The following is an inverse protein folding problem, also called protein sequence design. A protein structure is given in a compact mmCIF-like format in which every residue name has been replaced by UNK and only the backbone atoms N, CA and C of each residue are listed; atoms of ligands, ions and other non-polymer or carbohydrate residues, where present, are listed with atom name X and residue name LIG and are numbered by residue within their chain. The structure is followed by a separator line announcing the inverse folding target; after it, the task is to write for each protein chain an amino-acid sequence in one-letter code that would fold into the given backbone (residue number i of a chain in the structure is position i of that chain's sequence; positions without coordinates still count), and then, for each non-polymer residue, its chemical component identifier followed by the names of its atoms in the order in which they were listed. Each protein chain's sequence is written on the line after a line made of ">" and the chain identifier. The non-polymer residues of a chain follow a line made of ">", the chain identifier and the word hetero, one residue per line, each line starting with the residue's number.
data_IF_870490388394
#
_entry.id   IF_870490388394
#
_cell.length_a   1.000
_cell.length_b   1.000
_cell.length_c   1.000
_cell.angle_alpha   90.00
_cell.angle_beta   90.00
_cell.angle_gamma   90.00
#
_symmetry.space_group_name_H-M   'P 1'
#
loop_
_entity.id
_entity.type
_entity.pdbx_description
1 polymer ?
#
# COMPACT_ATOMS: atom_id res chain seq x y z
N UNK A 1 58.14 -25.08 -30.34
CA UNK A 1 58.20 -23.60 -30.31
C UNK A 1 57.11 -23.11 -30.97
N UNK A 2 56.81 -23.29 -31.91
CA UNK A 2 55.79 -22.18 -32.91
C UNK A 2 54.41 -22.74 -32.64
N UNK A 3 53.82 -24.08 -32.32
CA UNK A 3 52.77 -25.12 -31.99
C UNK A 3 52.20 -24.56 -31.03
N UNK A 4 52.92 -24.49 -29.52
CA UNK A 4 52.35 -24.21 -28.27
C UNK A 4 52.16 -23.10 -28.33
N UNK A 5 52.98 -21.99 -28.93
CA UNK A 5 52.58 -20.63 -29.25
C UNK A 5 51.06 -20.53 -30.03
N UNK A 6 50.89 -21.15 -30.31
CA UNK A 6 49.14 -20.97 -31.55
C UNK A 6 48.53 -21.43 -30.51
N UNK A 7 48.79 -22.41 -29.61
CA UNK A 7 47.59 -23.04 -28.78
C UNK A 7 47.36 -22.50 -27.79
N UNK A 8 48.56 -21.37 -27.26
CA UNK A 8 48.51 -20.57 -26.50
C UNK A 8 47.67 -19.53 -26.59
N UNK A 9 47.97 -18.52 -27.88
CA UNK A 9 46.95 -17.74 -28.43
C UNK A 9 45.19 -18.28 -28.16
N UNK A 10 45.15 -19.35 -28.88
CA UNK A 10 43.84 -20.04 -28.83
C UNK A 10 43.37 -20.01 -27.84
N UNK A 11 43.76 -20.46 -27.01
CA UNK A 11 43.44 -20.55 -25.45
C UNK A 11 43.00 -19.01 -24.65
N UNK A 12 44.22 -18.22 -25.20
CA UNK A 12 44.01 -16.68 -24.51
C UNK A 12 42.74 -16.09 -24.91
N UNK A 13 42.59 -16.56 -26.42
CA UNK A 13 41.24 -16.08 -27.53
C UNK A 13 40.15 -16.24 -26.79
N UNK A 14 39.65 -17.94 -26.71
CA UNK A 14 38.80 -18.86 -25.54
C UNK A 14 38.46 -18.15 -24.31
N UNK A 15 39.61 -17.56 -23.37
CA UNK A 15 39.15 -17.25 -22.06
C UNK A 15 38.86 -16.08 -22.41
N UNK A 16 39.52 -14.70 -23.24
CA UNK A 16 38.25 -13.66 -23.88
C UNK A 16 37.16 -13.59 -23.88
N UNK A 17 36.34 -14.15 -25.11
CA UNK A 17 35.21 -14.74 -25.17
C UNK A 17 34.61 -15.29 -24.10
N UNK A 18 34.98 -15.82 -23.31
CA UNK A 18 34.32 -16.72 -22.60
C UNK A 18 33.98 -15.24 -20.74
N UNK A 19 34.93 -14.61 -20.65
CA UNK A 19 34.90 -13.31 -20.04
C UNK A 19 33.78 -12.75 -20.68
N UNK A 20 33.26 -12.23 -21.92
CA UNK A 20 32.72 -11.81 -22.74
C UNK A 20 31.31 -11.99 -22.60
N UNK A 21 31.29 -13.55 -23.25
CA UNK A 21 29.84 -13.83 -22.57
C UNK A 21 29.55 -13.93 -21.58
N UNK A 22 30.25 -14.13 -20.27
CA UNK A 22 29.91 -13.76 -19.06
C UNK A 22 29.83 -12.53 -18.41
N UNK A 23 30.53 -11.33 -18.65
CA UNK A 23 29.91 -10.05 -18.74
C UNK A 23 28.50 -9.86 -19.35
N UNK A 24 28.47 -10.28 -21.01
CA UNK A 24 27.18 -9.94 -21.43
C UNK A 24 25.73 -10.81 -20.62
N UNK A 25 25.75 -12.08 -20.03
CA UNK A 25 25.24 -12.20 -19.45
C UNK A 25 24.69 -11.77 -18.28
N UNK A 26 25.77 -11.46 -17.10
CA UNK A 26 25.69 -10.53 -16.07
C UNK A 26 25.13 -9.08 -16.00
N UNK A 27 25.30 -8.45 -17.60
CA UNK A 27 24.62 -7.08 -17.67
C UNK A 27 23.33 -7.32 -18.31
N UNK A 28 22.82 -8.33 -18.71
CA UNK A 28 21.62 -8.88 -18.71
C UNK A 28 20.99 -9.39 -17.48
N UNK A 29 21.68 -10.35 -16.97
CA UNK A 29 20.95 -10.40 -15.21
C UNK A 29 20.94 -9.17 -14.19
N UNK A 30 21.50 -8.23 -14.58
CA UNK A 30 22.28 -7.01 -13.83
C UNK A 30 20.83 -5.97 -14.43
N UNK A 31 20.20 -6.27 -15.38
CA UNK A 31 19.30 -5.11 -15.98
C UNK A 31 18.01 -5.85 -15.58
N UNK A 32 17.81 -7.53 -15.69
CA UNK A 32 16.51 -7.98 -15.10
C UNK A 32 16.05 -7.58 -14.03
N UNK A 33 17.33 -7.91 -12.87
CA UNK A 33 17.21 -7.27 -11.66
C UNK A 33 17.20 -5.87 -11.45
N UNK A 34 17.46 -5.02 -12.29
CA UNK A 34 17.16 -3.55 -11.82
C UNK A 34 15.64 -2.74 -12.49
N UNK A 35 14.98 -4.06 -13.13
CA UNK A 35 13.66 -4.12 -14.00
C UNK A 35 12.46 -4.77 -12.71
N UNK A 36 13.27 -5.63 -12.03
CA UNK A 36 12.42 -6.26 -11.16
C UNK A 36 12.27 -5.99 -9.71
N UNK A 37 13.06 -4.52 -8.93
CA UNK A 37 13.66 -4.24 -7.77
C UNK A 37 13.07 -2.72 -8.25
N UNK A 38 12.89 -2.46 -9.21
CA UNK A 38 12.43 -1.07 -9.53
C UNK A 38 10.44 -1.24 -9.15
N UNK A 39 9.98 -0.92 -7.91
CA UNK A 39 8.54 -0.71 -8.28
C UNK A 39 7.92 -0.80 -9.41
N UNK A 40 7.40 -1.89 -9.93
CA UNK A 40 6.48 -1.38 -11.56
C UNK A 40 6.13 -0.19 -10.88
N UNK A 41 6.27 0.75 -11.91
CA UNK A 41 5.93 2.22 -11.84
C UNK A 41 4.32 2.49 -12.44
N UNK A 42 3.52 2.01 -11.26
CA UNK A 42 2.36 2.47 -10.94
C UNK A 42 1.35 3.09 -12.83
N UNK A 43 0.92 2.11 -13.53
CA UNK A 43 0.60 2.66 -14.83
C UNK A 43 0.02 3.46 -15.28
N UNK A 44 0.51 4.85 -15.58
CA UNK A 44 0.15 6.09 -15.95
C UNK A 44 -1.37 6.41 -15.05
N UNK A 45 -1.42 6.69 -13.50
CA UNK A 45 -2.68 7.19 -12.81
C UNK A 45 -3.19 8.44 -13.02
N UNK A 46 -4.57 8.41 -13.94
CA UNK A 46 -4.78 9.55 -14.15
C UNK A 46 -5.71 10.25 -13.04
N UNK A 47 -4.76 9.72 -11.58
CA UNK A 47 -5.53 10.04 -10.33
C UNK A 47 -3.99 10.53 -9.74
N UNK A 48 -3.92 12.05 -9.07
CA UNK A 48 -3.19 12.34 -8.48
C UNK A 48 -2.07 11.11 -7.72
N UNK A 49 -0.95 10.66 -7.64
CA UNK A 49 0.25 9.17 -6.92
C UNK A 49 -0.44 9.82 -5.51
N UNK A 50 -0.05 10.96 -5.17
CA UNK A 50 -0.78 11.24 -4.00
C UNK A 50 -2.11 11.28 -3.54
N UNK A 51 -2.99 11.05 -3.83
CA UNK A 51 -4.18 10.50 -3.14
C UNK A 51 -4.54 8.99 -2.55
N UNK A 52 -3.79 7.65 -4.17
CA UNK A 52 -3.83 6.30 -3.47
C UNK A 52 -2.74 6.58 -2.28
N UNK A 53 -1.34 7.18 -2.23
CA UNK A 53 -0.55 6.76 -0.93
C UNK A 53 -0.88 7.62 0.28
N UNK A 54 -2.06 8.69 0.55
CA UNK A 54 -2.48 9.29 1.26
C UNK A 54 -3.62 8.10 1.51
N UNK A 55 -4.50 7.50 0.67
CA UNK A 55 -5.61 6.73 1.84
C UNK A 55 -5.04 5.26 2.06
N UNK A 56 -3.12 4.73 1.28
CA UNK A 56 -2.53 3.68 2.00
C UNK A 56 -2.12 4.33 3.30
N UNK A 57 -1.43 5.53 3.52
CA UNK A 57 -1.05 5.77 4.81
C UNK A 57 -2.12 5.72 5.93
N UNK A 58 -3.23 6.65 5.78
CA UNK A 58 -4.20 5.69 6.28
C UNK A 58 -4.35 4.89 7.08
N UNK A 59 -4.84 4.11 6.08
CA UNK A 59 -4.87 2.57 6.33
C UNK A 59 -3.52 2.10 7.44
N UNK A 60 -2.80 3.07 7.42
CA UNK A 60 -1.81 2.54 8.63
C UNK A 60 -2.41 2.62 9.85
N UNK A 61 -2.90 3.65 9.95
CA UNK A 61 -3.95 3.72 11.14
C UNK A 61 -4.81 3.23 11.57
N UNK A 62 -5.67 2.55 10.49
CA UNK A 62 -7.17 2.23 11.06
C UNK A 62 -6.82 0.67 11.64
N UNK A 63 -7.57 0.56 12.83
CA UNK A 63 -7.14 -0.91 13.78
C UNK A 63 -8.83 -1.33 13.89
N UNK A 64 -8.62 -2.39 14.77
CA UNK A 64 -10.06 -2.98 14.88
C UNK A 64 -11.34 -3.32 14.07
N UNK A 65 -12.19 -2.58 14.22
CA UNK A 65 -13.53 -3.23 13.16
C UNK A 65 -13.44 -2.21 11.67
N UNK A 66 -12.87 -1.12 11.68
CA UNK A 66 -12.10 -0.30 10.55
C UNK A 66 -11.45 -1.36 9.69
N UNK A 67 -10.28 -1.79 10.28
CA UNK A 67 -9.53 -2.52 9.80
C UNK A 67 -9.93 -3.98 8.94
N UNK A 68 -10.81 -4.33 9.83
CA UNK A 68 -11.90 -5.63 9.35
C UNK A 68 -12.45 -5.64 8.12
N UNK A 69 -12.79 -4.16 7.49
CA UNK A 69 -13.49 -3.59 6.75
C UNK A 69 -12.36 -3.00 5.42
N UNK A 70 -11.58 -2.88 5.88
CA UNK A 70 -10.85 -1.99 5.43
C UNK A 70 -8.96 -2.93 4.36
N UNK A 71 -8.69 -4.12 5.41
CA UNK A 71 -7.88 -5.17 4.44
C UNK A 71 -8.20 -5.89 3.09
N UNK A 72 -9.45 -5.91 2.94
CA UNK A 72 -9.98 -6.74 1.91
C UNK A 72 -9.64 -5.87 0.41
N UNK A 73 -9.95 -4.57 0.93
CA UNK A 73 -10.08 -3.30 -0.24
C UNK A 73 -8.11 -3.26 -0.89
N UNK A 74 -7.46 -3.01 0.60
CA UNK A 74 -6.08 -2.84 0.58
C UNK A 74 -5.26 -4.00 -0.02
N UNK A 75 -5.60 -4.86 0.13
CA UNK A 75 -5.30 -6.21 -0.37
C UNK A 75 -5.78 -6.55 -1.84
N UNK A 76 -6.80 -6.57 -2.47
CA UNK A 76 -7.51 -6.27 -3.78
C UNK A 76 -5.99 -4.81 -4.48
N UNK A 77 -6.35 -4.06 -4.06
CA UNK A 77 -5.26 -3.24 -4.93
C UNK A 77 -4.22 -2.76 -4.48
N UNK A 78 -3.58 -3.82 -3.83
CA UNK A 78 -1.90 -4.13 -4.00
C UNK A 78 -1.77 -5.48 -4.69
N UNK A 79 -2.47 -6.27 -4.70
CA UNK A 79 -2.13 -7.71 -5.16
C UNK A 79 -2.66 -7.77 -7.00
N UNK A 80 -3.55 -7.24 -7.15
CA UNK A 80 -4.41 -7.12 -8.71
C UNK A 80 -4.15 -5.80 -9.28
N UNK A 81 -3.99 -5.50 -10.56
CA UNK A 81 -4.27 -4.74 -12.04
C UNK A 81 -5.42 -4.33 -11.87
N UNK A 82 -5.43 -2.84 -12.42
CA UNK A 82 -6.89 -1.89 -12.27
C UNK A 82 -8.10 -2.51 -12.63
N UNK A 83 -8.15 -3.31 -13.72
CA UNK A 83 -8.73 -4.24 -14.41
C UNK A 83 -9.69 -5.29 -13.61
N UNK A 84 -8.83 -5.91 -13.26
CA UNK A 84 -9.35 -6.87 -12.52
C UNK A 84 -9.63 -6.64 -10.84
N UNK A 85 -9.55 -5.61 -10.46
CA UNK A 85 -9.64 -4.99 -8.99
C UNK A 85 -11.46 -4.96 -9.04
N UNK A 86 -11.62 -4.59 -7.70
CA UNK A 86 -13.28 -4.65 -7.39
C UNK A 86 -13.41 -3.36 -7.59
N UNK A 87 -14.99 -2.97 -8.66
CA UNK A 87 -15.10 -1.58 -8.57
C UNK A 87 -14.97 -0.63 -7.27
N UNK A 88 -15.15 -1.06 -6.59
CA UNK A 88 -15.44 -0.75 -5.05
C UNK A 88 -14.18 -0.17 -4.48
N UNK A 89 -12.59 -0.95 -4.81
CA UNK A 89 -11.68 -0.99 -4.89
C UNK A 89 -10.93 0.46 -5.66
N UNK A 90 -11.67 0.28 -6.96
CA UNK A 90 -11.09 1.69 -7.59
C UNK A 90 -11.78 2.32 -7.24
N UNK A 91 -12.92 2.86 -6.79
CA UNK A 91 -13.53 3.88 -6.57
C UNK A 91 -12.74 4.67 -5.47
N UNK A 92 -12.90 3.49 -4.70
CA UNK A 92 -12.25 4.52 -2.98
C UNK A 92 -10.56 4.84 -3.64
N UNK A 93 -10.17 4.16 -4.29
CA UNK A 93 -8.39 4.52 -4.51
C UNK A 93 -8.61 5.30 -5.58
N UNK A 94 -9.66 5.80 -6.44
CA UNK A 94 -9.73 7.40 -7.41
C UNK A 94 -9.15 8.51 -6.76
N UNK A 95 -9.73 8.70 -5.31
CA UNK A 95 -9.40 9.77 -4.78
C UNK A 95 -9.85 10.15 -3.27
N UNK A 96 -9.14 10.85 -2.80
CA UNK A 96 -9.47 10.90 -1.18
C UNK A 96 -10.80 11.35 -0.58
N UNK A 97 -11.28 11.89 -1.37
CA UNK A 97 -12.70 12.11 -1.22
C UNK A 97 -13.53 10.85 -1.28
N UNK A 98 -13.37 10.23 -2.35
CA UNK A 98 -13.97 8.70 -2.55
C UNK A 98 -13.87 8.49 -1.45
N UNK A 99 -12.14 7.80 -1.12
CA UNK A 99 -12.29 6.91 0.48
C UNK A 99 -13.32 7.74 1.18
N UNK A 100 -13.05 9.02 2.09
CA UNK A 100 -13.88 9.69 2.96
C UNK A 100 -14.97 9.47 2.62
N UNK A 101 -15.68 9.24 1.56
CA UNK A 101 -17.39 9.22 1.24
C UNK A 101 -17.18 7.74 2.07
N UNK A 102 -16.85 6.82 1.38
CA UNK A 102 -16.79 5.11 1.68
C UNK A 102 -16.47 5.05 3.43
N UNK A 103 -15.50 5.62 3.81
CA UNK A 103 -15.81 5.29 5.41
C UNK A 103 -16.47 6.10 6.32
N UNK A 104 -16.96 6.91 5.16
CA UNK A 104 -18.33 7.65 5.99
C UNK A 104 -19.55 6.32 5.56
N UNK A 105 -19.62 6.26 4.41
CA UNK A 105 -21.10 5.46 4.21
C UNK A 105 -20.63 3.85 5.18
N UNK A 106 -19.79 3.32 5.77
CA UNK A 106 -19.80 2.16 6.15
C UNK A 106 -19.37 2.31 7.92
N UNK A 107 -19.32 3.50 8.36
CA UNK A 107 -18.98 4.09 9.38
C UNK A 107 -19.83 4.95 10.03
N UNK A 108 -20.19 5.96 9.52
CA UNK A 108 -21.33 7.07 9.69
C UNK A 108 -22.74 6.60 9.51
N UNK A 109 -22.82 5.77 10.66
CA UNK A 109 -24.40 5.96 11.05
C UNK A 109 -24.66 4.97 11.78
N UNK A 110 -23.38 4.03 12.61
CA UNK A 110 -23.15 3.74 13.79
C UNK A 110 -23.35 3.66 14.84
N UNK A 111 -22.47 4.77 14.96
CA UNK A 111 -22.08 4.98 16.83
C UNK A 111 -22.03 6.35 17.41
N UNK A 112 -22.65 7.55 17.00
CA UNK A 112 -22.89 8.71 17.20
C UNK A 112 -24.06 8.26 18.78
N UNK A 113 -25.13 7.93 17.79
CA UNK A 113 -26.34 8.09 18.50
C UNK A 113 -25.88 6.64 19.54
N UNK A 114 -25.20 5.86 19.32
CA UNK A 114 -25.09 4.93 20.40
C UNK A 114 -23.79 5.37 21.72
N UNK A 115 -23.20 6.21 21.15
CA UNK A 115 -22.42 6.83 22.50
C UNK A 115 -22.44 7.59 22.95
N UNK A 116 -23.45 8.55 22.12
CA UNK A 116 -24.88 9.65 23.19
C UNK A 116 -25.40 8.77 24.27
N UNK A 117 -26.07 7.93 23.43
CA UNK A 117 -26.69 6.75 24.60
C UNK A 117 -25.72 6.08 25.86
N UNK A 118 -24.17 5.48 25.38
CA UNK A 118 -23.33 4.97 26.79
C UNK A 118 -23.19 6.40 27.58
N UNK A 119 -22.81 7.55 27.03
CA UNK A 119 -23.01 8.69 27.29
C UNK A 119 -23.68 9.07 28.51
N UNK A 120 -25.24 8.98 28.02
CA UNK A 120 -26.00 9.26 29.08
C UNK A 120 -26.56 8.72 29.73
N UNK A 121 -26.44 7.09 29.63
CA UNK A 121 -26.74 6.11 30.18
C UNK A 121 -25.46 5.66 31.29
N UNK A 122 -24.28 6.41 31.53
CA UNK A 122 -23.31 6.62 32.63
C UNK A 122 -23.43 7.74 33.23
N UNK A 123 -24.28 8.50 32.78
CA UNK A 123 -24.47 10.38 33.02
C UNK A 123 -25.44 10.01 35.01
N UNK A 124 -24.37 10.18 35.95
CA UNK A 124 -24.92 9.90 37.08
C UNK A 124 -25.28 11.34 37.90
N UNK A 125 -25.75 11.85 38.18
CA UNK A 125 -25.53 12.80 39.13
C UNK A 125 -25.22 11.98 40.44
N UNK A 126 -24.17 12.92 40.83
CA UNK A 126 -22.86 12.61 42.00
C UNK A 126 -23.41 13.33 43.22
N UNK A 127 -24.29 14.14 43.04
CA UNK A 127 -24.71 15.05 44.34
C UNK A 127 -26.26 15.63 44.13
N UNK A 128 -26.46 15.50 45.39
CA UNK A 128 -27.99 16.27 45.29
C UNK A 128 -28.37 17.50 44.60
N UNK A 129 -29.78 17.80 44.05
CA UNK A 129 -30.00 18.56 43.15
C UNK A 129 -30.30 19.67 43.64
N UNK A 130 -31.03 19.64 44.99
CA UNK A 130 -30.86 20.73 46.09
C UNK A 130 -29.68 21.22 46.48
N UNK A 131 -28.51 20.48 46.88
CA UNK A 131 -27.16 21.37 46.86
C UNK A 131 -26.14 22.11 46.01
N UNK A 132 -26.90 21.72 44.59
CA UNK A 132 -26.49 22.75 43.15
C UNK A 132 -27.50 23.97 43.52
N UNK A 133 -28.65 23.82 43.63
CA UNK A 133 -30.12 25.30 44.08
C UNK A 133 -29.19 25.69 44.97
N UNK A 134 -28.89 25.15 45.73
CA UNK A 134 -28.19 26.12 47.15
C UNK A 134 -26.93 27.06 47.01
N UNK A 135 -26.00 26.94 45.74
CA UNK A 135 -25.19 27.29 45.57
C UNK A 135 -25.19 28.54 44.67
N UNK A 136 -25.77 28.98 44.15
CA UNK A 136 -26.34 29.94 43.59
C UNK A 136 -27.13 30.71 43.69
#
# INVERSE_FOLDING_TARGET
>A
MLAEIIRLRERVQQMEEEQQEQATIAAIIKKDLGEILRPRAPGLYNGSPESSVKVLHVGEYITGVALTWFEPIIRDYLNKEKDNREEETNTIFESYDEFEKAIKKAFRTVDEARAAEYYIDGLKQKGSASDYAARF
#
